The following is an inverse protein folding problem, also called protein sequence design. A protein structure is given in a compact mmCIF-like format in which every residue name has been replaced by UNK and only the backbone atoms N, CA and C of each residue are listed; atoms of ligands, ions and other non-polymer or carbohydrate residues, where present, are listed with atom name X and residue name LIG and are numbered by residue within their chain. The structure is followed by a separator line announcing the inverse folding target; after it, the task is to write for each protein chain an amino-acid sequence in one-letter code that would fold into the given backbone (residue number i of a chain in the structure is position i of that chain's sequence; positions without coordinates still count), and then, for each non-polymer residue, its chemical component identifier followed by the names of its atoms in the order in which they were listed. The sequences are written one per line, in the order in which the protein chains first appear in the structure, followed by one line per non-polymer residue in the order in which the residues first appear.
data_IF_738361252822
#
_entry.id   IF_738361252822
#
_cell.length_a   1.000
_cell.length_b   1.000
_cell.length_c   1.000
_cell.angle_alpha   90.00
_cell.angle_beta   90.00
_cell.angle_gamma   90.00
#
_symmetry.space_group_name_H-M   'P 1'
#
loop_
_entity.id
_entity.type
_entity.pdbx_description
1 polymer ?
#
# COMPACT_ATOMS: atom_id res chain seq x y z
N UNK A 1 -4.96 5.00 31.47
CA UNK A 1 -5.59 6.00 30.50
C UNK A 1 -5.09 7.15 31.02
N UNK A 2 -4.55 8.15 29.94
CA UNK A 2 -3.75 9.39 30.52
C UNK A 2 -4.85 9.89 31.56
N UNK A 3 -6.12 10.51 30.71
CA UNK A 3 -7.00 10.86 31.40
C UNK A 3 -7.54 10.30 32.97
N UNK A 4 -7.43 9.09 33.24
CA UNK A 4 -7.73 9.02 34.72
C UNK A 4 -6.37 9.06 35.55
N UNK A 5 -5.72 9.26 34.83
CA UNK A 5 -3.74 9.29 35.73
C UNK A 5 -3.70 11.15 36.08
N UNK A 6 -4.68 11.74 35.21
CA UNK A 6 -4.06 13.24 35.36
C UNK A 6 -5.46 14.23 36.05
N UNK A 7 -6.99 13.28 36.08
CA UNK A 7 -8.07 14.19 36.77
C UNK A 7 -7.70 13.88 37.88
N UNK A 8 -7.61 15.50 38.31
CA UNK A 8 -7.76 16.13 39.61
C UNK A 8 -5.98 16.51 40.11
N UNK A 9 -4.96 16.79 39.14
CA UNK A 9 -3.90 17.36 39.50
C UNK A 9 -4.22 19.10 39.28
N UNK A 10 -3.75 19.81 40.11
CA UNK A 10 -4.05 21.25 40.10
C UNK A 10 -3.11 22.32 39.05
N UNK A 11 -2.20 21.56 38.39
CA UNK A 11 -1.81 22.20 37.35
C UNK A 11 -2.29 22.13 35.54
N UNK A 12 -2.82 22.60 35.58
CA UNK A 12 -3.89 23.06 34.23
C UNK A 12 -5.56 21.47 34.06
N UNK A 13 -5.99 22.41 33.19
CA UNK A 13 -7.32 21.97 32.40
C UNK A 13 -7.09 20.93 31.54
N UNK A 14 -7.23 19.56 32.05
CA UNK A 14 -7.30 18.40 30.97
C UNK A 14 -8.96 18.42 30.96
N UNK A 15 -8.83 18.70 28.93
CA UNK A 15 -9.93 18.54 28.27
C UNK A 15 -9.79 17.44 27.35
N UNK A 16 -10.73 16.49 27.07
CA UNK A 16 -11.07 15.42 26.19
C UNK A 16 -11.72 16.01 25.04
N UNK A 17 -11.40 16.18 24.07
CA UNK A 17 -11.76 16.57 22.47
C UNK A 17 -12.10 15.43 21.55
N UNK A 18 -13.10 15.37 21.38
CA UNK A 18 -13.75 14.41 20.30
C UNK A 18 -13.24 14.80 18.76
N UNK A 19 -12.41 13.79 18.24
CA UNK A 19 -12.00 14.01 16.70
C UNK A 19 -13.22 13.67 15.58
N UNK A 20 -14.71 13.91 15.60
CA UNK A 20 -15.59 13.32 14.71
C UNK A 20 -15.19 14.19 13.48
N UNK A 21 -14.92 15.81 13.45
CA UNK A 21 -14.82 16.25 11.95
C UNK A 21 -13.79 15.76 11.28
N UNK A 22 -13.70 15.24 10.13
CA UNK A 22 -12.87 14.95 8.93
C UNK A 22 -12.53 16.01 8.58
N UNK A 23 -11.31 16.52 8.64
CA UNK A 23 -10.44 17.29 7.87
C UNK A 23 -9.82 16.85 6.41
N UNK A 24 -9.86 15.85 5.86
CA UNK A 24 -9.32 15.02 5.02
C UNK A 24 -10.49 14.04 4.01
N UNK A 25 -11.49 14.02 4.66
CA UNK A 25 -12.40 12.68 3.46
C UNK A 25 -13.94 13.99 3.58
N UNK A 26 -14.22 13.75 2.05
CA UNK A 26 -15.70 14.70 1.80
C UNK A 26 -16.89 13.37 2.23
N UNK A 27 -17.93 13.51 2.19
CA UNK A 27 -19.02 12.98 2.81
C UNK A 27 -19.36 11.53 2.35
N UNK A 28 -19.25 11.40 0.82
CA UNK A 28 -19.84 10.15 0.61
C UNK A 28 -18.01 8.68 0.89
N UNK A 29 -17.41 9.41 1.19
CA UNK A 29 -16.25 8.37 1.95
C UNK A 29 -16.68 7.73 3.37
N UNK A 30 -17.15 9.04 3.92
CA UNK A 30 -17.52 9.20 5.56
C UNK A 30 -19.04 8.64 5.80
N UNK A 31 -19.70 8.26 4.28
CA UNK A 31 -20.99 7.72 4.83
C UNK A 31 -20.30 5.99 4.66
N UNK A 32 -19.59 5.64 3.83
CA UNK A 32 -19.16 4.03 3.91
C UNK A 32 -18.67 3.46 5.48
N UNK A 33 -17.45 4.54 6.05
CA UNK A 33 -17.12 4.43 6.96
C UNK A 33 -18.15 4.39 8.48
N UNK A 34 -18.95 5.42 8.17
CA UNK A 34 -20.04 5.18 9.31
C UNK A 34 -20.65 4.13 9.18
N UNK A 35 -21.14 4.02 8.41
CA UNK A 35 -21.72 2.50 7.84
C UNK A 35 -20.61 1.28 8.36
N UNK A 36 -19.79 0.64 7.93
CA UNK A 36 -19.25 -0.09 8.57
C UNK A 36 -18.91 -0.44 10.11
N UNK A 37 -18.95 0.93 10.32
CA UNK A 37 -18.28 0.95 12.33
C UNK A 37 -19.42 1.58 13.52
N UNK A 38 -20.10 2.11 12.47
CA UNK A 38 -21.51 2.95 13.63
C UNK A 38 -22.22 1.89 13.92
N UNK A 39 -22.61 0.54 13.91
CA UNK A 39 -23.04 -0.37 13.90
C UNK A 39 -22.22 -1.55 15.45
N UNK A 40 -22.48 -1.20 16.60
CA UNK A 40 -21.80 -1.97 17.64
C UNK A 40 -22.54 -3.14 17.59
N UNK A 41 -24.18 -3.63 17.05
CA UNK A 41 -24.65 -5.20 17.55
C UNK A 41 -23.95 -5.73 16.38
N UNK A 42 -23.56 -5.15 15.13
CA UNK A 42 -23.17 -5.80 14.15
C UNK A 42 -21.35 -6.46 14.59
N UNK A 43 -20.56 -5.42 15.37
CA UNK A 43 -19.35 -5.67 15.20
C UNK A 43 -19.23 -6.49 16.59
N UNK A 44 -20.53 -6.31 17.22
CA UNK A 44 -20.19 -7.75 18.67
C UNK A 44 -20.25 -9.11 18.04
N UNK A 45 -21.06 -9.44 17.02
CA UNK A 45 -21.01 -11.08 16.53
C UNK A 45 -19.34 -10.83 16.06
N UNK A 46 -18.24 -10.27 15.63
CA UNK A 46 -17.17 -10.13 15.25
C UNK A 46 -16.40 -10.49 16.37
N UNK A 47 -16.50 -10.33 17.51
CA UNK A 47 -15.57 -10.72 18.43
C UNK A 47 -16.45 -11.56 20.10
N UNK A 48 -16.25 -12.79 19.70
CA UNK A 48 -16.96 -13.49 20.82
C UNK A 48 -16.69 -13.40 22.17
N UNK A 49 -16.16 -12.19 22.45
CA UNK A 49 -15.85 -11.80 24.08
C UNK A 49 -16.75 -10.62 24.55
N UNK A 50 -16.67 -9.99 23.17
CA UNK A 50 -17.46 -8.69 22.80
C UNK A 50 -16.64 -7.16 23.41
N UNK A 51 -15.20 -7.45 24.06
CA UNK A 51 -14.71 -6.42 24.64
C UNK A 51 -13.96 -5.62 23.60
N UNK A 52 -13.74 -6.39 22.38
CA UNK A 52 -13.02 -5.09 21.40
C UNK A 52 -14.08 -4.50 20.70
N UNK A 53 -15.69 -5.12 20.65
CA UNK A 53 -16.56 -4.34 20.23
C UNK A 53 -16.71 -2.92 21.00
N UNK A 54 -17.18 -3.30 22.03
CA UNK A 54 -17.56 -2.40 23.27
C UNK A 54 -16.48 -1.51 23.33
N UNK A 55 -15.12 -1.75 23.38
CA UNK A 55 -14.07 -0.89 23.37
C UNK A 55 -14.50 0.10 21.93
N UNK A 56 -14.72 -0.50 20.65
CA UNK A 56 -14.56 0.42 19.51
C UNK A 56 -16.05 1.54 20.25
N UNK A 57 -17.01 0.79 20.63
CA UNK A 57 -18.09 1.39 20.35
C UNK A 57 -18.08 2.70 21.54
N UNK A 58 -17.35 2.54 22.50
CA UNK A 58 -17.68 3.01 23.86
C UNK A 58 -16.18 4.62 23.34
N UNK A 59 -15.46 4.93 22.21
CA UNK A 59 -14.72 5.72 21.45
C UNK A 59 -15.36 6.39 20.27
N UNK A 60 -16.12 5.48 19.63
CA UNK A 60 -16.91 5.57 18.20
C UNK A 60 -17.84 6.49 18.14
N UNK A 61 -17.33 7.82 17.35
CA UNK A 61 -18.52 8.74 17.38
C UNK A 61 -18.60 9.22 15.80
N UNK A 62 -19.99 9.12 15.16
CA UNK A 62 -20.34 9.61 13.48
C UNK A 62 -19.29 10.53 12.82
N UNK A 63 -18.75 9.84 12.05
CA UNK A 63 -17.90 11.15 11.39
C UNK A 63 -18.54 11.91 10.22
N UNK A 64 -18.34 13.18 10.54
CA UNK A 64 -18.49 14.19 9.63
C UNK A 64 -17.68 15.05 8.85
N UNK A 65 -18.25 15.40 7.59
CA UNK A 65 -16.82 16.54 6.80
C UNK A 65 -16.78 17.70 7.65
N UNK A 66 -15.80 18.37 7.96
CA UNK A 66 -14.64 19.72 8.17
C UNK A 66 -15.20 20.53 6.91
N UNK A 67 -15.71 21.66 7.61
CA UNK A 67 -16.40 22.74 7.01
C UNK A 67 -15.82 23.00 5.45
N UNK A 68 -14.41 22.73 5.09
CA UNK A 68 -14.05 23.08 3.79
C UNK A 68 -14.30 21.22 2.77
N UNK A 69 -14.94 20.71 3.78
CA UNK A 69 -14.96 19.27 3.01
C UNK A 69 -16.62 18.95 2.28
N UNK A 70 -17.42 20.05 3.41
CA UNK A 70 -19.09 19.95 3.26
C UNK A 70 -19.45 20.53 1.49
N UNK A 71 -19.84 19.93 0.94
CA UNK A 71 -20.42 19.67 -0.59
C UNK A 71 -19.52 19.80 -1.14
N UNK A 72 -18.18 19.05 -1.07
CA UNK A 72 -17.31 18.43 -2.26
C UNK A 72 -17.56 17.53 -2.90
N UNK A 73 -17.63 16.83 -3.71
CA UNK A 73 -17.75 15.89 -4.25
C UNK A 73 -17.12 14.68 -4.45
N UNK A 74 -17.90 13.10 -4.29
CA UNK A 74 -17.05 12.36 -3.75
C UNK A 74 -17.69 10.86 -4.51
N UNK A 75 -17.01 9.96 -4.31
CA UNK A 75 -17.54 8.72 -4.63
C UNK A 75 -16.93 7.75 -3.47
N UNK A 76 -17.77 6.65 -3.27
CA UNK A 76 -17.63 5.46 -2.07
C UNK A 76 -18.58 4.28 -2.87
N UNK A 77 -17.73 3.37 -2.82
CA UNK A 77 -19.16 2.07 -3.61
C UNK A 77 -17.96 0.89 -3.21
N UNK A 78 -18.64 -0.04 -2.73
CA UNK A 78 -18.37 -1.66 -2.11
C UNK A 78 -19.06 -2.34 -3.28
N UNK A 79 -17.68 -2.90 -4.01
CA UNK A 79 -17.95 -4.20 -5.24
C UNK A 79 -17.64 -5.48 -4.64
N UNK A 80 -18.45 -6.52 -4.91
CA UNK A 80 -18.37 -7.75 -5.09
C UNK A 80 -17.92 -8.09 -6.53
N UNK A 81 -17.14 -9.16 -6.62
CA UNK A 81 -17.01 -10.21 -7.75
C UNK A 81 -16.99 -11.55 -7.92
N UNK A 82 -17.59 -12.51 -8.59
CA UNK A 82 -17.29 -13.73 -8.22
C UNK A 82 -16.25 -14.86 -8.16
N UNK A 83 -15.60 -13.97 -8.89
CA UNK A 83 -14.36 -15.18 -8.55
C UNK A 83 -12.99 -13.82 -8.28
N UNK A 84 -12.00 -15.01 -7.26
CA UNK A 84 -11.22 -14.28 -6.55
C UNK A 84 -10.19 -13.47 -7.51
N UNK A 85 -9.91 -13.93 -8.40
CA UNK A 85 -8.69 -13.59 -9.90
C UNK A 85 -9.83 -12.47 -10.24
N UNK A 86 -11.01 -12.31 -10.20
CA UNK A 86 -11.95 -11.09 -11.27
C UNK A 86 -11.56 -10.13 -10.41
N UNK A 87 -11.33 -9.88 -9.03
CA UNK A 87 -10.75 -8.21 -8.38
C UNK A 87 -9.49 -7.57 -8.74
N UNK A 88 -8.71 -8.03 -9.81
CA UNK A 88 -7.58 -7.20 -10.28
C UNK A 88 -7.62 -6.78 -11.75
N UNK A 89 -8.74 -7.42 -12.19
CA UNK A 89 -9.43 -6.86 -13.58
C UNK A 89 -10.00 -5.99 -13.11
N UNK A 90 -10.95 -6.14 -12.12
CA UNK A 90 -12.03 -5.19 -11.84
C UNK A 90 -10.85 -3.73 -11.02
N UNK A 91 -9.96 -3.59 -10.33
CA UNK A 91 -9.24 -2.66 -10.27
C UNK A 91 -8.62 -1.95 -11.50
N UNK A 92 -8.08 -3.03 -12.27
CA UNK A 92 -7.43 -2.41 -13.67
C UNK A 92 -8.52 -1.66 -13.75
N UNK A 93 -9.72 -2.42 -14.47
CA UNK A 93 -11.12 -1.19 -14.78
C UNK A 93 -11.37 -0.07 -13.93
N UNK A 94 -11.47 0.16 -12.81
CA UNK A 94 -11.17 0.94 -11.71
C UNK A 94 -10.40 2.18 -12.18
N UNK A 95 -9.36 2.18 -12.06
CA UNK A 95 -8.15 2.84 -12.46
C UNK A 95 -8.12 3.67 -13.87
N UNK A 96 -8.66 2.54 -15.04
CA UNK A 96 -8.89 3.20 -16.61
C UNK A 96 -10.07 4.40 -16.49
N UNK A 97 -11.64 3.86 -15.28
CA UNK A 97 -12.58 5.05 -15.15
C UNK A 97 -12.09 6.16 -14.17
N UNK A 98 -11.28 6.10 -13.30
CA UNK A 98 -10.60 7.13 -12.72
C UNK A 98 -9.84 7.72 -13.47
N UNK A 99 -8.77 7.70 -14.33
CA UNK A 99 -7.48 7.49 -14.88
C UNK A 99 -7.11 8.71 -13.95
N UNK A 100 -6.54 8.23 -13.20
CA UNK A 100 -5.85 9.36 -12.10
C UNK A 100 -4.52 10.37 -12.62
N UNK A 101 -3.98 9.59 -13.36
CA UNK A 101 -2.66 9.95 -13.95
C UNK A 101 -2.99 11.78 -15.33
N UNK A 102 -4.16 11.50 -15.89
CA UNK A 102 -4.99 12.28 -16.83
C UNK A 102 -5.33 13.34 -15.68
N UNK A 103 -6.19 12.81 -15.06
CA UNK A 103 -6.87 13.96 -14.18
C UNK A 103 -5.63 14.10 -12.70
N UNK A 104 -4.33 14.11 -12.62
CA UNK A 104 -3.84 14.52 -12.43
C UNK A 104 -4.20 13.92 -10.22
N UNK A 105 -4.64 13.30 -9.92
CA UNK A 105 -5.14 13.10 -9.22
C UNK A 105 -4.06 12.19 -7.99
N UNK A 106 -4.00 12.21 -6.86
CA UNK A 106 -3.17 11.11 -6.05
C UNK A 106 -4.10 9.80 -5.78
N UNK A 107 -3.53 8.14 -6.39
CA UNK A 107 -4.19 7.05 -6.23
C UNK A 107 -3.08 5.98 -5.81
N UNK A 108 -4.16 5.11 -4.62
CA UNK A 108 -3.12 3.99 -3.72
C UNK A 108 -4.23 2.94 -4.09
N UNK A 109 -3.46 2.01 -4.22
CA UNK A 109 -4.32 0.76 -3.93
C UNK A 109 -3.42 0.11 -2.65
N UNK A 110 -4.60 -0.03 -1.61
CA UNK A 110 -4.28 -0.71 -0.17
C UNK A 110 -4.31 -2.43 -0.11
N UNK A 111 -3.10 -2.96 0.22
CA UNK A 111 -3.02 -4.40 0.72
C UNK A 111 -3.09 -4.47 1.53
N UNK A 112 -3.22 -5.78 2.35
CA UNK A 112 -2.81 -6.43 3.56
C UNK A 112 -1.56 -6.85 3.87
N UNK A 113 -1.00 -7.93 2.49
CA UNK A 113 0.40 -8.45 2.78
C UNK A 113 1.12 -7.72 1.62
N UNK A 114 2.62 -8.07 2.10
CA UNK A 114 3.95 -7.56 0.78
C UNK A 114 3.68 -8.23 0.01
N UNK A 115 3.73 -9.76 -0.28
CA UNK A 115 3.50 -10.42 -1.37
C UNK A 115 2.00 -9.75 -2.12
N UNK A 116 1.11 -9.62 -1.96
CA UNK A 116 0.11 -9.20 -2.88
C UNK A 116 0.23 -7.87 -3.23
N UNK A 117 1.53 -6.70 -2.76
CA UNK A 117 1.93 -5.35 -3.44
C UNK A 117 2.46 -5.89 -4.96
N UNK A 118 3.91 -6.90 -4.59
CA UNK A 118 4.13 -7.40 -5.81
C UNK A 118 3.67 -7.85 -6.65
N UNK A 119 2.53 -8.98 -6.85
CA UNK A 119 1.97 -9.41 -7.38
C UNK A 119 0.60 -8.51 -8.27
N UNK A 120 0.00 -7.77 -7.56
CA UNK A 120 -1.03 -6.94 -7.92
C UNK A 120 0.39 -5.72 -9.05
N UNK A 121 1.01 -5.25 -8.37
CA UNK A 121 1.55 -4.13 -9.77
C UNK A 121 2.54 -5.18 -10.45
N UNK A 122 2.81 -6.63 -10.81
CA UNK A 122 3.23 -7.24 -11.97
C UNK A 122 1.95 -7.59 -12.89
N UNK A 123 0.43 -7.44 -12.53
CA UNK A 123 -0.47 -7.73 -13.05
C UNK A 123 -1.14 -6.24 -13.27
N UNK A 124 -0.76 -4.96 -12.42
CA UNK A 124 -1.34 -3.85 -13.58
C UNK A 124 -0.44 -3.29 -14.38
N UNK A 125 0.81 -3.23 -14.12
CA UNK A 125 1.76 -3.10 -15.63
C UNK A 125 1.25 -3.79 -16.59
N UNK A 126 1.27 -5.31 -16.65
CA UNK A 126 0.75 -5.87 -17.87
C UNK A 126 -0.41 -5.58 -18.57
N UNK A 127 -1.47 -5.17 -17.69
CA UNK A 127 -2.95 -4.74 -17.86
C UNK A 127 -2.84 -3.10 -17.96
N UNK A 128 -2.31 -2.19 -17.69
CA UNK A 128 -2.27 -0.90 -18.26
C UNK A 128 -0.96 0.06 -18.51
N UNK A 129 -0.12 -0.77 -19.15
CA UNK A 129 1.26 -0.42 -19.52
C UNK A 129 1.32 0.90 -19.71
N UNK A 130 0.35 1.93 -20.14
CA UNK A 130 0.36 3.41 -19.79
C UNK A 130 0.08 3.95 -18.10
N UNK A 131 0.05 3.21 -17.60
CA UNK A 131 -0.40 3.78 -16.17
C UNK A 131 0.98 3.38 -15.43
N UNK A 132 1.60 4.31 -14.88
CA UNK A 132 3.05 4.34 -13.95
C UNK A 132 2.71 3.86 -12.61
N UNK A 133 2.81 2.15 -12.46
CA UNK A 133 2.14 1.95 -11.57
C UNK A 133 3.46 1.84 -10.08
N UNK A 134 3.30 1.88 -9.21
CA UNK A 134 4.45 1.52 -8.11
C UNK A 134 4.13 1.04 -6.95
N UNK A 135 5.11 -0.50 -6.61
CA UNK A 135 4.73 -0.55 -5.30
C UNK A 135 5.66 -0.35 -4.43
N UNK A 136 5.45 -0.31 -3.07
CA UNK A 136 6.03 0.40 -2.14
C UNK A 136 7.19 -0.38 -1.40
N UNK A 137 7.25 -1.88 -2.08
CA UNK A 137 8.56 -2.48 -1.05
C UNK A 137 9.54 -1.76 -2.12
N UNK A 138 9.13 -1.25 -3.62
CA UNK A 138 10.05 -1.03 -4.96
C UNK A 138 10.10 0.73 -5.11
N UNK A 139 11.62 0.85 -3.40
CA UNK A 139 11.28 2.28 -3.60
C UNK A 139 13.05 2.66 -4.06
N UNK A 140 13.77 1.63 -4.76
CA UNK A 140 15.01 2.00 -5.10
C UNK A 140 15.27 2.06 -6.88
N UNK A 141 15.15 3.64 -7.43
CA UNK A 141 15.37 3.63 -9.05
C UNK A 141 16.86 2.45 -9.67
N UNK A 142 16.97 2.03 -8.67
CA UNK A 142 18.45 1.66 -9.26
C UNK A 142 18.55 -0.11 -8.91
N UNK A 143 17.48 -0.84 -7.94
CA UNK A 143 17.28 -1.63 -7.52
C UNK A 143 15.87 -2.43 -7.97
N UNK A 144 14.84 -1.74 -8.66
CA UNK A 144 13.73 -2.03 -8.45
C UNK A 144 12.54 -2.12 -10.03
N UNK A 145 13.76 -2.16 -10.57
CA UNK A 145 13.50 -2.25 -12.16
C UNK A 145 14.66 -2.75 -13.11
N UNK A 146 14.74 -3.29 -14.21
CA UNK A 146 15.36 -4.18 -15.16
C UNK A 146 16.34 -3.31 -15.75
N UNK A 147 15.77 -1.87 -15.80
CA UNK A 147 16.76 -0.48 -16.41
C UNK A 147 17.92 0.13 -15.58
N UNK A 148 17.18 -0.27 -13.88
CA UNK A 148 18.48 0.65 -13.00
C UNK A 148 19.19 -0.94 -12.60
N UNK A 149 19.16 -2.26 -12.95
CA UNK A 149 19.60 -2.73 -12.64
C UNK A 149 20.52 -3.07 -13.59
N UNK A 150 20.69 -2.98 -14.66
CA UNK A 150 21.09 -3.08 -15.60
C UNK A 150 22.70 -2.03 -16.16
N UNK A 151 21.92 -0.56 -15.78
CA UNK A 151 23.07 0.30 -15.49
C UNK A 151 23.70 0.51 -14.78
N UNK A 152 23.05 -0.06 -13.34
CA UNK A 152 24.36 -0.45 -11.95
C UNK A 152 25.67 -1.57 -12.36
N UNK A 153 25.02 -2.38 -12.77
CA UNK A 153 25.87 -3.55 -13.22
C UNK A 153 26.86 -3.45 -14.81
N UNK A 154 26.17 -2.40 -15.29
CA UNK A 154 27.52 -2.01 -16.34
C UNK A 154 28.51 -1.09 -15.75
N UNK A 155 28.30 -0.10 -14.19
CA UNK A 155 28.88 0.91 -13.88
C UNK A 155 29.96 -0.23 -12.56
N UNK A 156 29.13 -0.93 -12.20
CA UNK A 156 30.19 -2.11 -11.57
C UNK A 156 31.12 -2.77 -12.02
N UNK A 157 30.59 -3.49 -13.30
CA UNK A 157 31.68 -4.21 -14.06
C UNK A 157 32.82 -3.43 -14.69
N UNK A 158 32.42 -1.90 -14.79
CA UNK A 158 33.69 -0.81 -15.17
C UNK A 158 34.73 -0.69 -14.18
N UNK A 159 34.04 -0.59 -13.10
CA UNK A 159 34.72 -0.07 -11.74
C UNK A 159 35.98 -1.45 -11.51
N UNK A 160 35.19 -2.46 -11.71
CA UNK A 160 35.29 -3.94 -11.15
C UNK A 160 35.96 -4.88 -11.96
N UNK A 161 37.22 -4.60 -12.81
CA UNK A 161 37.27 -5.71 -13.73
C UNK A 161 37.35 -7.52 -13.12
N UNK A 162 37.28 -7.52 -12.37
CA UNK A 162 37.41 -8.95 -11.83
C UNK A 162 35.89 -9.65 -11.03
N UNK A 163 34.72 -8.86 -11.29
CA UNK A 163 33.61 -8.67 -10.97
C UNK A 163 32.77 -9.05 -12.29
N UNK A 164 32.42 -10.74 -12.08
CA UNK A 164 32.07 -11.13 -13.34
C UNK A 164 30.42 -11.64 -13.50
N UNK A 165 29.69 -11.46 -12.36
CA UNK A 165 28.41 -11.27 -11.80
C UNK A 165 27.76 -9.77 -12.82
N UNK A 166 28.28 -8.92 -12.73
CA UNK A 166 27.74 -7.66 -13.43
C UNK A 166 27.94 -7.64 -14.66
N UNK A 167 29.54 -8.51 -15.04
CA UNK A 167 29.25 -8.30 -16.32
C UNK A 167 28.66 -9.27 -17.21
N UNK A 168 28.53 -10.48 -16.83
CA UNK A 168 27.42 -11.50 -17.18
C UNK A 168 26.13 -11.20 -17.09
N UNK A 169 25.85 -10.62 -16.06
CA UNK A 169 24.37 -9.79 -16.06
C UNK A 169 24.30 -8.64 -17.22
N UNK A 170 24.78 -7.54 -17.17
CA UNK A 170 24.94 -6.80 -18.53
C UNK A 170 24.95 -7.44 -19.84
N UNK A 171 25.60 -8.53 -20.37
CA UNK A 171 25.27 -9.55 -21.56
C UNK A 171 23.58 -9.87 -21.55
N UNK A 172 23.08 -10.37 -20.25
CA UNK A 172 21.77 -10.93 -20.47
C UNK A 172 20.54 -9.90 -20.48
N UNK A 173 21.21 -7.87 -20.67
CA UNK A 173 20.53 -7.05 -20.74
C UNK A 173 20.43 -6.46 -21.72
N UNK A 174 19.48 -5.49 -22.13
CA UNK A 174 19.37 -4.70 -23.56
C UNK A 174 20.81 -4.13 -23.95
N UNK A 175 21.78 -4.17 -22.53
CA UNK A 175 23.26 -3.40 -22.44
C UNK A 175 23.81 -4.13 -23.09
N UNK A 176 23.71 -5.19 -23.56
CA UNK A 176 24.44 -6.53 -24.11
C UNK A 176 25.61 -6.18 -25.61
N UNK A 177 24.86 -5.11 -26.06
CA UNK A 177 25.68 -4.31 -27.52
C UNK A 177 26.49 -3.20 -26.91
N UNK A 178 26.76 -3.37 -25.48
CA UNK A 178 27.83 -2.44 -24.92
C UNK A 178 28.86 -2.86 -25.35
N UNK A 179 29.00 -4.06 -24.90
CA UNK A 179 29.86 -5.27 -24.68
C UNK A 179 30.64 -6.35 -25.70
N UNK A 180 31.41 -6.15 -25.94
CA UNK A 180 31.76 -6.80 -27.44
C UNK A 180 32.12 -8.33 -26.71
N UNK A 181 32.00 -9.64 -27.84
CA UNK A 181 31.70 -10.45 -27.77
C UNK A 181 33.53 -11.15 -26.75
N UNK A 182 34.34 -10.67 -27.59
CA UNK A 182 35.69 -10.93 -27.42
C UNK A 182 36.20 -10.20 -26.19
N UNK A 183 36.89 -11.44 -24.77
CA UNK A 183 36.92 -10.97 -23.61
C UNK A 183 37.96 -9.67 -23.19
N UNK A 184 39.13 -9.37 -24.22
CA UNK A 184 40.06 -8.57 -24.34
C UNK A 184 39.48 -7.04 -24.56
N UNK A 185 38.47 -6.89 -25.54
CA UNK A 185 37.68 -6.34 -26.24
C UNK A 185 37.32 -5.61 -25.05
N UNK A 186 35.80 -6.63 -24.63
CA UNK A 186 35.06 -6.21 -23.72
C UNK A 186 35.87 -5.73 -22.23
N UNK A 187 36.57 -6.04 -21.90
CA UNK A 187 37.78 -5.48 -21.00
C UNK A 187 38.22 -3.70 -21.28
N UNK A 188 38.67 -3.75 -22.70
CA UNK A 188 38.48 -1.99 -22.85
C UNK A 188 37.19 -1.51 -23.10
N UNK A 189 36.56 -1.71 -23.58
CA UNK A 189 35.22 -1.03 -23.46
C UNK A 189 34.65 -0.96 -22.11
N UNK A 190 34.71 -1.88 -21.29
CA UNK A 190 34.75 -1.38 -19.86
C UNK A 190 35.56 -0.29 -19.07
N UNK A 191 37.02 -0.70 -19.75
CA UNK A 191 37.90 0.72 -19.21
C UNK A 191 36.94 2.43 -20.31
N UNK A 192 36.65 2.44 -20.85
CA UNK A 192 36.42 3.00 -21.74
C UNK A 192 34.65 3.98 -21.02
N UNK A 193 34.13 3.17 -20.50
CA UNK A 193 33.01 3.52 -19.85
C UNK A 193 33.46 3.80 -18.55
N UNK A 194 34.11 3.86 -17.50
CA UNK A 194 34.80 4.21 -16.73
C UNK A 194 35.45 5.75 -16.77
N UNK A 195 36.33 5.37 -17.78
CA UNK A 195 37.27 6.85 -18.16
C UNK A 195 36.10 8.00 -18.34
N UNK A 196 35.04 7.42 -19.64
CA UNK A 196 34.23 8.33 -19.66
C UNK A 196 33.18 8.93 -18.66
N UNK A 197 33.15 8.29 -17.38
CA UNK A 197 32.07 8.65 -16.03
C UNK A 197 33.42 9.96 -15.42
N UNK A 198 35.11 9.61 -15.80
CA UNK A 198 35.63 10.24 -14.89
C UNK A 198 35.90 11.45 -15.74
N UNK A 199 35.99 11.51 -17.22
CA UNK A 199 35.93 12.97 -18.24
C UNK A 199 34.60 13.53 -18.00
N UNK A 200 33.38 12.67 -17.99
CA UNK A 200 32.04 13.76 -18.24
C UNK A 200 31.23 14.06 -17.49
N UNK A 201 31.47 12.55 -16.14
CA UNK A 201 30.19 12.59 -15.34
C UNK A 201 29.37 11.58 -15.50
N UNK A 202 28.83 10.85 -14.32
CA UNK A 202 27.53 9.77 -14.55
C UNK A 202 26.37 10.36 -15.77
N UNK A 203 25.84 11.52 -15.24
CA UNK A 203 24.23 11.57 -15.89
C UNK A 203 24.64 11.95 -17.12
N UNK A 204 26.27 11.87 -18.45
CA UNK A 204 25.89 11.85 -19.76
C UNK A 204 25.88 10.42 -20.07
N UNK A 205 26.90 9.67 -19.00
CA UNK A 205 27.22 8.20 -19.83
C UNK A 205 26.00 7.40 -19.35
N UNK A 206 25.40 7.49 -18.75
CA UNK A 206 23.95 6.77 -18.01
C UNK A 206 23.33 7.53 -19.26
N UNK A 207 22.56 8.47 -19.57
CA UNK A 207 22.09 9.11 -20.77
C UNK A 207 22.17 8.12 -22.04
N UNK A 208 23.23 8.12 -22.17
CA UNK A 208 24.47 7.62 -23.54
C UNK A 208 23.96 5.90 -23.46
N UNK A 209 24.26 5.47 -22.42
CA UNK A 209 23.40 3.52 -22.00
C UNK A 209 22.24 3.50 -22.43
N UNK A 210 21.23 4.69 -21.75
CA UNK A 210 19.49 4.60 -21.98
C UNK A 210 19.70 4.90 -23.68
N UNK A 211 20.08 5.86 -24.27
CA UNK A 211 20.12 6.23 -25.64
C UNK A 211 20.38 4.77 -26.50
N UNK A 212 20.50 3.91 -26.02
CA UNK A 212 21.04 2.68 -26.75
C UNK A 212 19.52 0.98 -26.87
N UNK A 213 19.29 1.89 -25.73
CA UNK A 213 17.95 1.03 -25.87
C UNK A 213 16.86 1.21 -26.33
N UNK A 214 15.83 0.55 -26.83
CA UNK A 214 14.96 0.81 -27.45
C UNK A 214 13.73 1.74 -26.74
N UNK A 215 13.75 3.02 -26.49
CA UNK A 215 12.63 3.72 -25.20
C UNK A 215 11.16 3.24 -26.05
N UNK A 216 10.95 3.03 -27.18
CA UNK A 216 9.50 2.67 -27.73
C UNK A 216 8.89 1.70 -27.51
N UNK A 217 10.00 0.20 -26.64
CA UNK A 217 9.56 -0.55 -25.54
C UNK A 217 9.04 -0.87 -24.53
N UNK A 218 9.64 0.44 -24.05
CA UNK A 218 9.84 -0.14 -22.19
C UNK A 218 8.18 1.22 -22.12
N UNK A 219 7.53 0.52 -20.81
CA UNK A 219 6.60 0.92 -20.33
C UNK A 219 6.42 2.01 -19.63
N UNK A 220 5.48 2.60 -19.28
CA UNK A 220 5.33 3.73 -18.31
C UNK A 220 6.14 3.66 -17.20
N UNK A 221 6.16 2.88 -16.47
CA UNK A 221 6.98 2.41 -15.33
C UNK A 221 8.86 2.59 -15.36
N UNK A 222 9.01 1.91 -16.30
CA UNK A 222 10.36 2.07 -17.03
C UNK A 222 10.87 3.16 -17.46
N UNK A 223 9.94 3.89 -17.92
CA UNK A 223 10.44 5.42 -18.63
C UNK A 223 10.37 6.60 -16.93
N UNK A 224 9.59 6.29 -16.37
CA UNK A 224 9.68 7.11 -15.21
C UNK A 224 11.02 6.87 -14.23
N UNK A 225 11.33 5.55 -14.12
CA UNK A 225 12.47 5.37 -13.55
C UNK A 225 13.77 5.87 -14.06
N UNK A 226 13.75 5.58 -15.52
CA UNK A 226 14.88 6.24 -16.23
C UNK A 226 15.26 7.81 -15.82
N UNK A 227 13.78 8.44 -15.86
CA UNK A 227 14.07 10.02 -15.61
C UNK A 227 14.26 10.48 -14.00
N UNK A 228 14.18 9.38 -13.08
CA UNK A 228 14.20 9.22 -11.51
C UNK A 228 16.30 8.94 -11.68
N UNK A 229 16.60 7.74 -12.21
CA UNK A 229 17.27 7.42 -12.32
C UNK A 229 18.46 8.71 -12.75
N UNK A 230 18.24 9.81 -14.19
CA UNK A 230 18.91 10.62 -14.76
C UNK A 230 19.18 11.94 -13.53
N UNK A 231 18.13 12.21 -12.77
CA UNK A 231 17.74 13.07 -11.71
C UNK A 231 18.67 12.69 -10.76
N UNK A 232 19.17 11.56 -10.39
CA UNK A 232 19.79 10.76 -9.22
C UNK A 232 21.39 10.96 -9.73
N UNK A 233 21.68 10.97 -10.84
CA UNK A 233 23.18 10.76 -11.78
C UNK A 233 23.55 12.50 -11.57
N UNK A 234 22.49 12.99 -11.92
CA UNK A 234 22.75 14.67 -12.19
C UNK A 234 22.84 15.26 -10.82
N UNK A 235 22.60 14.90 -9.74
CA UNK A 235 22.60 15.23 -8.45
C UNK A 235 23.84 15.15 -7.99
N UNK A 236 23.97 13.46 -8.02
CA UNK A 236 25.80 12.75 -7.83
C UNK A 236 26.85 14.03 -8.07
N UNK A 237 26.76 14.29 -9.86
CA UNK A 237 27.39 14.44 -10.59
C UNK A 237 27.99 16.13 -10.06
N UNK A 238 26.80 17.39 -9.10
CA UNK A 238 26.45 18.33 -8.33
C UNK A 238 28.14 17.96 -7.42
N UNK A 239 27.80 16.89 -7.00
CA UNK A 239 28.99 16.94 -5.69
C UNK A 239 30.77 16.73 -5.97
N UNK A 240 30.79 16.83 -7.26
CA UNK A 240 31.94 16.55 -8.17
C UNK A 240 32.70 14.89 -7.63
N UNK A 241 32.24 14.41 -7.26
CA UNK A 241 32.59 12.68 -7.03
C UNK A 241 32.23 12.23 -8.28
N UNK A 242 33.83 11.39 -8.51
CA UNK A 242 33.74 10.42 -10.05
C UNK A 242 33.93 9.12 -9.71
N UNK A 243 33.63 8.73 -8.20
CA UNK A 243 34.05 7.68 -7.72
C UNK A 243 32.50 6.64 -7.94
N UNK A 244 32.76 5.44 -8.91
CA UNK A 244 31.93 4.70 -9.16
C UNK A 244 30.83 3.95 -8.15
N UNK A 245 31.81 3.62 -7.05
CA UNK A 245 31.28 2.87 -5.66
C UNK A 245 30.65 3.59 -4.90
N UNK A 246 30.91 5.18 -4.91
CA UNK A 246 29.74 5.73 -3.89
C UNK A 246 28.48 6.46 -4.78
N UNK A 247 28.81 6.67 -6.04
CA UNK A 247 27.51 6.74 -7.07
C UNK A 247 26.48 5.36 -6.77
N UNK A 248 27.09 4.05 -6.86
CA UNK A 248 26.28 2.90 -6.59
C UNK A 248 25.46 3.09 -4.93
N UNK A 249 26.53 2.99 -3.92
CA UNK A 249 26.14 3.25 -2.62
C UNK A 249 24.89 4.94 -2.56
N UNK A 250 25.20 5.47 -3.18
CA UNK A 250 24.19 6.98 -3.28
C UNK A 250 23.12 6.64 -3.75
N UNK A 251 22.81 5.70 -5.00
CA UNK A 251 21.87 5.64 -5.60
C UNK A 251 21.23 4.09 -4.93
N UNK A 252 21.66 3.14 -4.33
CA UNK A 252 21.35 2.50 -3.76
C UNK A 252 20.22 2.68 -2.39
N UNK A 253 21.05 3.74 -1.77
CA UNK A 253 20.46 4.22 -0.24
C UNK A 253 19.09 5.54 -0.71
N UNK A 254 19.31 5.90 -1.59
CA UNK A 254 18.53 6.19 -1.70
C UNK A 254 16.94 5.55 -1.80
N UNK A 255 16.08 5.49 -0.28
CA UNK A 255 15.07 5.20 -0.86
C UNK A 255 13.85 6.27 -1.50
N UNK A 256 13.08 6.23 -2.99
CA UNK A 256 12.59 7.14 -3.60
C UNK A 256 11.71 8.07 -2.93
N UNK A 257 12.74 9.21 -2.78
CA UNK A 257 11.51 10.52 -1.71
C UNK A 257 10.51 10.63 -2.22
N UNK A 258 9.47 10.22 -2.02
CA UNK A 258 7.99 10.29 -1.99
C UNK A 258 7.80 10.35 -3.79
N UNK A 259 6.91 9.32 -3.82
CA UNK A 259 6.03 9.40 -4.92
C UNK A 259 4.90 10.20 -4.62
N UNK A 260 4.67 10.36 -4.04
CA UNK A 260 4.02 12.12 -3.27
C UNK A 260 3.59 13.00 -4.27
N UNK A 261 5.01 13.23 -4.66
CA UNK A 261 4.90 14.29 -5.92
C UNK A 261 4.83 13.69 -7.67
N UNK A 262 5.03 12.12 -7.65
CA UNK A 262 4.87 11.81 -8.85
C UNK A 262 3.56 11.39 -8.88
N UNK A 263 3.23 11.88 -10.46
CA UNK A 263 2.37 11.08 -11.18
C UNK A 263 1.76 9.78 -11.13
N UNK A 264 1.86 9.04 -10.30
CA UNK A 264 1.97 7.23 -10.06
C UNK A 264 0.80 6.80 -9.17
N UNK A 265 0.43 5.48 -9.49
CA UNK A 265 -0.41 5.04 -9.02
C UNK A 265 0.35 3.70 -7.71
N UNK A 266 0.11 4.43 -6.23
CA UNK A 266 0.92 3.58 -5.73
C UNK A 266 -0.14 1.94 -5.02
N UNK A 267 0.69 1.19 -4.95
CA UNK A 267 0.61 -0.38 -4.27
C UNK A 267 1.24 -0.18 -2.82
N UNK A 268 0.74 -0.30 -1.95
CA UNK A 268 0.93 -0.70 -0.29
C UNK A 268 0.08 -1.23 0.70
N UNK A 269 0.93 -1.31 1.32
CA UNK A 269 0.18 -1.92 2.49
C UNK A 269 -0.75 -1.43 3.12
N UNK A 270 -1.82 -1.77 4.19
CA UNK A 270 -2.31 -0.66 5.48
C UNK A 270 -1.70 -0.29 6.30
N UNK A 271 -0.27 -0.84 6.93
CA UNK A 271 0.14 -0.57 7.49
C UNK A 271 1.23 1.22 6.78
N UNK A 272 1.93 0.62 5.97
CA UNK A 272 2.63 1.75 5.35
C UNK A 272 1.53 2.77 4.55
N UNK A 273 0.23 2.92 4.50
CA UNK A 273 -0.85 3.91 4.23
C UNK A 273 -1.08 4.67 5.58
N UNK A 274 -0.37 4.19 6.67
CA UNK A 274 -1.06 4.80 7.98
C UNK A 274 -0.59 6.38 7.84
N UNK A 275 -1.52 7.50 8.41
CA UNK A 275 -0.68 9.10 8.22
C UNK A 275 -0.43 9.59 6.72
N UNK A 276 -0.82 8.86 5.60
CA UNK A 276 -1.11 9.14 4.22
C UNK A 276 -2.03 9.53 4.17
N UNK A 277 -2.26 10.47 2.69
CA UNK A 277 -3.88 10.91 2.15
C UNK A 277 -4.06 10.63 0.76
N UNK A 278 -4.39 9.93 -0.04
CA UNK A 278 -5.18 10.32 -1.63
C UNK A 278 -6.01 10.60 -1.75
N UNK A 279 -6.24 11.54 -3.23
CA UNK A 279 -7.67 11.77 -4.01
C UNK A 279 -8.84 10.07 -3.84
N UNK A 280 -8.22 9.46 -4.39
CA UNK A 280 -8.77 8.19 -4.76
C UNK A 280 -7.72 7.23 -3.72
N UNK A 281 -8.70 5.62 -3.08
CA UNK A 281 -8.35 4.59 -2.65
C UNK A 281 -8.81 3.39 -3.25
N UNK A 282 -8.18 2.47 -3.28
CA UNK A 282 -9.01 1.08 -3.74
C UNK A 282 -8.21 -0.02 -2.70
N UNK A 283 -9.05 -0.87 -2.36
CA UNK A 283 -8.93 -2.00 -1.24
C UNK A 283 -9.15 -2.95 -1.65
N UNK A 284 -9.06 -4.01 -2.74
CA UNK A 284 -9.15 -5.36 -3.63
C UNK A 284 -8.60 -6.35 -2.40
N UNK A 285 -8.03 -6.23 -1.39
CA UNK A 285 -7.41 -7.09 -0.43
C UNK A 285 -7.92 -7.12 1.02
N UNK A 286 -9.08 -7.60 0.81
CA UNK A 286 -10.04 -7.06 2.35
C UNK A 286 -9.91 -8.73 2.18
N UNK A 287 -9.94 -9.80 1.71
CA UNK A 287 -10.42 -10.94 1.80
C UNK A 287 -9.07 -11.65 3.41
N UNK A 288 -9.65 -12.18 4.11
CA UNK A 288 -8.49 -12.79 5.53
C UNK A 288 -9.39 -13.95 6.06
N UNK A 289 -8.25 -14.57 6.87
CA UNK A 289 -8.69 -14.87 7.94
C UNK A 289 -9.83 -14.36 9.32
N UNK A 290 -10.09 -14.88 10.30
CA UNK A 290 -11.31 -14.59 10.87
C UNK A 290 -10.56 -13.67 11.41
N UNK A 291 -11.32 -12.33 11.90
CA UNK A 291 -11.00 -11.16 12.69
C UNK A 291 -10.50 -11.33 14.06
N UNK A 292 -10.90 -12.53 14.61
CA UNK A 292 -9.84 -12.85 16.36
C UNK A 292 -9.22 -14.02 16.20
N UNK A 293 -8.64 -13.77 14.94
CA UNK A 293 -7.43 -15.34 14.84
C UNK A 293 -6.09 -14.90 15.56
N UNK A 294 -5.40 -15.53 16.15
CA UNK A 294 -4.73 -15.66 16.87
C UNK A 294 -3.43 -16.47 16.50
N UNK A 295 -2.09 -15.62 16.36
CA UNK A 295 -1.46 -16.76 15.59
C UNK A 295 -0.29 -17.08 16.70
N UNK A 296 -0.55 -18.31 16.23
CA UNK A 296 0.13 -19.62 16.87
C UNK A 296 1.72 -19.38 17.66
N UNK A 297 2.12 -18.71 16.89
CA UNK A 297 3.63 -17.89 17.17
C UNK A 297 3.87 -17.00 18.06
N UNK A 298 2.82 -16.28 18.27
CA UNK A 298 3.08 -15.07 19.16
C UNK A 298 3.44 -15.09 20.38
N UNK A 299 4.32 -14.74 21.30
CA UNK A 299 3.92 -14.04 22.38
C UNK A 299 2.98 -13.34 23.41
N UNK A 300 1.97 -13.83 24.09
CA UNK A 300 1.36 -13.67 25.30
C UNK A 300 1.86 -13.19 26.15
N UNK A 301 1.88 -12.40 27.15
CA UNK A 301 2.14 -11.65 28.28
C UNK A 301 0.79 -11.34 28.98
N UNK A 302 0.53 -12.01 30.03
CA UNK A 302 -0.26 -11.61 31.31
C UNK A 302 -0.36 -10.82 32.08
N UNK A 303 -0.52 -9.83 31.92
CA UNK A 303 -0.53 -8.61 32.79
C UNK A 303 -0.71 -8.41 34.37
N UNK A 304 -0.37 -8.55 35.41
CA UNK A 304 -1.07 -8.12 36.94
C UNK A 304 -1.55 -6.79 36.63
N UNK A 305 -2.21 -6.74 37.76
CA UNK A 305 -2.86 -5.66 37.90
C UNK A 305 -2.52 -4.29 38.18
N UNK A 306 -0.95 -4.28 38.80
CA UNK A 306 -0.10 -3.66 38.52
C UNK A 306 0.88 -2.96 37.81
N UNK A 307 0.10 -3.95 36.76
CA UNK A 307 0.95 -3.25 35.36
C UNK A 307 2.31 -4.15 34.87
N UNK A 308 2.58 -5.03 36.16
CA UNK A 308 3.90 -6.30 36.16
C UNK A 308 3.41 -7.44 35.22
N UNK A 309 4.41 -8.14 34.31
CA UNK A 309 4.14 -9.39 33.76
C UNK A 309 4.13 -10.51 34.96
N UNK A 310 3.74 -11.01 34.84
CA UNK A 310 2.97 -12.44 35.67
C UNK A 310 3.92 -13.63 35.12
N UNK A 311 3.70 -14.10 33.61
CA UNK A 311 4.18 -14.91 32.67
C UNK A 311 4.40 -14.48 31.06
N UNK A 312 5.01 -14.94 30.61
CA UNK A 312 5.12 -14.71 29.02
C UNK A 312 4.82 -16.14 28.33
N UNK A 313 3.65 -16.43 27.43
CA UNK A 313 4.03 -17.91 26.79
C UNK A 313 3.57 -17.50 25.40
N UNK A 314 3.88 -18.50 24.58
CA UNK A 314 3.15 -18.99 23.43
C UNK A 314 2.40 -19.89 23.69
N UNK A 315 0.90 -19.08 23.60
CA UNK A 315 -0.66 -20.12 23.87
C UNK A 315 -0.71 -21.46 23.00
N UNK A 316 -0.85 -22.35 23.65
CA UNK A 316 -1.30 -23.41 22.79
C UNK A 316 -1.95 -24.12 22.23
N UNK A 317 -2.56 -24.43 21.64
CA UNK A 317 -3.99 -25.51 20.91
C UNK A 317 -5.45 -24.78 21.88
N UNK A 318 -5.74 -24.54 20.89
CA UNK A 318 -7.39 -24.00 21.31
C UNK A 318 -7.72 -24.87 22.35
N UNK A 319 -8.02 -26.04 21.72
CA UNK A 319 -8.64 -27.32 23.05
C UNK A 319 -7.48 -27.14 24.44
N UNK A 320 -6.19 -27.07 24.34
CA UNK A 320 -5.79 -27.14 25.79
C UNK A 320 -6.21 -25.13 26.51
N UNK A 321 -5.95 -24.52 25.80
CA UNK A 321 -6.24 -22.97 26.03
C UNK A 321 -7.73 -23.37 26.94
N UNK A 322 -8.99 -23.90 25.94
CA UNK A 322 -10.27 -24.01 26.66
C UNK A 322 -10.24 -24.80 28.21
N UNK A 323 -9.60 -25.30 28.25
CA UNK A 323 -9.70 -26.43 29.40
C UNK A 323 -9.20 -25.77 30.95
N UNK A 324 -8.63 -25.12 30.89
CA UNK A 324 -7.37 -24.67 31.43
C UNK A 324 -7.90 -22.87 32.04
N UNK A 325 -8.02 -22.97 33.38
CA UNK A 325 -8.77 -22.01 33.73
C UNK A 325 -8.06 -20.85 34.13
N UNK A 326 -6.41 -20.75 33.40
CA UNK A 326 -5.66 -19.73 33.47
C UNK A 326 -5.63 -18.99 32.07
N UNK A 327 -5.36 -19.89 31.11
CA UNK A 327 -4.95 -20.02 29.98
C UNK A 327 -6.29 -19.77 29.06
N UNK A 328 -7.65 -19.77 29.38
CA UNK A 328 -8.81 -19.57 28.69
C UNK A 328 -9.01 -18.35 28.76
N UNK A 329 -9.30 -17.98 29.89
CA UNK A 329 -9.47 -16.29 29.77
C UNK A 329 -8.11 -15.36 29.20
N UNK A 330 -7.19 -15.81 28.93
CA UNK A 330 -5.81 -15.01 28.11
C UNK A 330 -6.16 -15.35 26.71
N UNK A 331 -6.66 -16.44 26.39
CA UNK A 331 -7.03 -16.68 24.80
C UNK A 331 -7.98 -15.79 24.61
N UNK A 332 -9.11 -15.46 25.23
CA UNK A 332 -10.68 -14.97 25.52
C UNK A 332 -9.85 -13.94 25.33
N UNK A 333 -8.62 -12.77 25.86
CA UNK A 333 -8.05 -11.52 26.01
C UNK A 333 -7.91 -11.22 24.61
N UNK A 334 -6.42 -12.00 24.12
CA UNK A 334 -5.94 -12.17 23.02
C UNK A 334 -6.18 -12.05 21.56
N UNK A 335 -7.90 -12.75 21.53
CA UNK A 335 -8.69 -13.18 20.65
C UNK A 335 -9.54 -11.76 20.61
N UNK A 336 -10.00 -11.08 21.27
CA UNK A 336 -10.57 -9.66 21.28
C UNK A 336 -9.23 -8.49 20.84
N UNK A 337 -8.19 -8.52 21.72
CA UNK A 337 -7.03 -7.72 20.81
C UNK A 337 -6.59 -7.77 19.58
N UNK A 338 -6.86 -8.53 19.02
CA UNK A 338 -6.26 -9.30 17.72
C UNK A 338 -7.59 -8.47 16.75
N UNK A 339 -8.64 -8.80 17.23
CA UNK A 339 -10.11 -8.31 16.46
C UNK A 339 -10.20 -6.71 16.72
N UNK A 340 -10.03 -6.21 17.84
CA UNK A 340 -9.78 -4.67 17.71
C UNK A 340 -8.60 -4.25 16.75
N UNK A 341 -7.45 -4.76 16.99
CA UNK A 341 -6.23 -4.57 15.74
C UNK A 341 -6.74 -4.79 14.57
N UNK A 342 -7.63 -5.35 14.25
CA UNK A 342 -7.98 -6.18 12.66
C UNK A 342 -9.05 -4.54 12.07
N UNK A 343 -10.36 -4.45 12.67
CA UNK A 343 -11.19 -3.34 12.94
C UNK A 343 -10.10 -1.94 13.00
N UNK A 344 -9.08 -1.60 13.31
CA UNK A 344 -7.98 -0.36 13.61
C UNK A 344 -7.64 -0.13 11.96
N UNK A 345 -6.77 -1.40 11.93
CA UNK A 345 -6.49 -1.68 10.38
C UNK A 345 -7.43 -1.48 9.13
N UNK A 346 -8.77 -2.26 9.35
CA UNK A 346 -9.84 -1.89 8.23
C UNK A 346 -9.87 -0.39 8.19
N UNK A 347 -10.65 0.32 9.42
CA UNK A 347 -10.54 1.75 9.76
C UNK A 347 -9.43 2.10 8.89
N UNK A 348 -8.62 2.56 9.09
CA UNK A 348 -7.38 2.45 8.10
C UNK A 348 -6.86 2.95 7.05
N UNK A 349 -7.11 1.50 6.46
CA UNK A 349 -7.73 1.54 4.94
C UNK A 349 -8.73 2.68 4.55
N UNK A 350 -10.22 2.41 5.13
CA UNK A 350 -10.94 3.42 4.60
C UNK A 350 -11.25 4.53 4.90
N UNK A 351 -10.32 4.93 5.58
CA UNK A 351 -9.92 6.54 5.87
C UNK A 351 -8.87 7.10 5.34
N UNK A 352 -8.17 6.30 4.26
CA UNK A 352 -7.18 7.24 3.19
C UNK A 352 -7.44 8.07 2.51
N UNK A 353 -8.52 8.15 1.69
CA UNK A 353 -9.29 8.51 0.71
C UNK A 353 -9.97 9.73 0.82
N UNK A 354 -9.81 10.69 0.40
CA UNK A 354 -10.15 12.05 0.43
C UNK A 354 -11.33 12.32 -0.62
N UNK A 355 -11.93 11.74 -1.75
CA UNK A 355 -12.28 11.91 -2.46
C UNK A 355 -13.09 10.33 -2.79
N UNK A 356 -12.25 9.47 -3.64
CA UNK A 356 -12.57 8.02 -3.95
C UNK A 356 -12.47 6.74 -3.35
N UNK A 357 -13.36 6.57 -2.67
CA UNK A 357 -13.19 4.72 -1.84
C UNK A 357 -13.65 3.99 -2.77
N UNK A 358 -13.06 2.80 -3.05
CA UNK A 358 -13.00 1.55 -3.73
C UNK A 358 -13.01 0.95 -2.81
N UNK A 359 -13.99 -0.13 -2.68
CA UNK A 359 -13.44 -1.25 -1.81
C UNK A 359 -13.81 -2.84 -3.01
N UNK A 360 -13.20 -3.82 -3.05
CA UNK A 360 -13.51 -4.86 -4.28
C UNK A 360 -12.66 -6.29 -3.27
N UNK A 361 -14.13 -7.00 -3.25
CA UNK A 361 -13.97 -8.63 -2.23
C UNK A 361 -14.68 -9.16 -3.39
N UNK A 362 -14.70 -10.57 -3.03
CA UNK A 362 -15.58 -11.75 -3.83
C UNK A 362 -16.80 -11.34 -3.01
N UNK A 363 -17.69 -12.30 -3.34
CA UNK A 363 -19.41 -11.64 -2.77
C UNK A 363 -18.90 -13.37 -1.33
N UNK A 364 -20.12 -12.56 -0.08
CA UNK A 364 -20.29 -13.13 0.69
C UNK A 364 -20.87 -14.38 0.54
N UNK A 365 -20.27 -15.68 0.64
CA UNK A 365 -20.90 -16.63 0.66
C UNK A 365 -21.95 -16.84 1.88
N UNK A 366 -23.37 -16.99 2.04
CA UNK A 366 -24.57 -17.36 2.62
C UNK A 366 -24.07 -18.87 4.00
N UNK A 367 -23.17 -19.89 3.57
CA UNK A 367 -22.87 -20.95 3.92
C UNK A 367 -21.80 -20.60 4.67
N UNK A 368 -21.17 -19.41 4.29
CA UNK A 368 -19.87 -19.47 5.48
C UNK A 368 -19.86 -19.12 6.48
N UNK A 369 -19.42 -19.43 7.83
CA UNK A 369 -19.61 -18.92 9.18
C UNK A 369 -18.16 -18.18 9.69
N UNK A 370 -17.77 -18.07 8.28
CA UNK A 370 -15.97 -17.04 9.08
C UNK A 370 -16.59 -15.96 9.46
N UNK A 371 -15.76 -15.35 10.55
CA UNK A 371 -15.76 -13.92 10.73
C UNK A 371 -14.69 -13.26 10.56
N UNK A 372 -14.73 -12.96 9.44
CA UNK A 372 -13.86 -11.92 8.59
C UNK A 372 -14.18 -10.65 7.90
N UNK A 373 -13.21 -9.80 7.10
CA UNK A 373 -13.81 -8.61 7.00
C UNK A 373 -14.96 -8.94 5.62
N UNK A 374 -14.97 -9.61 4.74
CA UNK A 374 -15.76 -10.49 3.34
C UNK A 374 -17.90 -9.97 4.10
N UNK A 375 -17.69 -10.76 5.55
CA UNK A 375 -18.73 -10.91 5.88
C UNK A 375 -19.32 -9.55 6.75
N UNK A 376 -18.22 -9.21 7.25
CA UNK A 376 -18.72 -7.72 7.91
C UNK A 376 -19.14 -6.54 7.12
N UNK A 377 -17.98 -6.63 6.12
CA UNK A 377 -18.43 -4.96 5.19
C UNK A 377 -20.06 -5.65 4.33
N UNK A 378 -20.28 -7.28 4.53
CA UNK A 378 -22.09 -7.63 3.80
C UNK A 378 -22.34 -7.12 5.31
N UNK A 379 -22.19 -7.35 6.40
CA UNK A 379 -23.64 -7.55 6.96
C UNK A 379 -23.71 -5.82 7.18
N UNK A 380 -22.70 -4.63 7.51
CA UNK A 380 -22.67 -3.36 7.69
C UNK A 380 -23.38 -2.88 6.26
N UNK A 381 -23.07 -2.63 4.98
CA UNK A 381 -23.30 -2.29 3.72
C UNK A 381 -24.59 -3.13 2.82
N UNK A 382 -24.49 -4.05 3.26
CA UNK A 382 -25.50 -4.74 2.03
C UNK A 382 -27.14 -3.91 1.87
N UNK A 383 -27.23 -2.95 1.17
CA UNK A 383 -29.00 -2.61 0.64
C UNK A 383 -29.50 -3.78 0.36
N UNK A 384 -30.73 -3.63 0.42
CA UNK A 384 -31.75 -4.90 -0.56
C UNK A 384 -31.68 -4.66 -2.06
N UNK A 385 -30.93 -3.51 -2.39
CA UNK A 385 -31.32 -3.59 -4.01
C UNK A 385 -29.78 -3.32 -3.94
N UNK A 386 -29.10 -4.36 -4.49
CA UNK A 386 -27.49 -4.68 -4.85
C UNK A 386 -28.16 -4.33 -6.42
N UNK A 387 -27.25 -4.12 -7.39
CA UNK A 387 -27.02 -3.74 -8.33
C UNK A 387 -26.12 -4.20 -9.29
N UNK A 388 -26.00 -4.92 -10.74
CA UNK A 388 -25.01 -5.01 -11.56
C UNK A 388 -24.44 -3.81 -11.89
N UNK A 389 -22.93 -4.14 -11.96
CA UNK A 389 -21.77 -2.95 -12.06
C UNK A 389 -21.67 -3.36 -13.53
N UNK A 390 -22.24 -2.33 -14.58
CA UNK A 390 -22.05 -2.64 -15.86
C UNK A 390 -20.94 -2.17 -16.51
N UNK A 391 -20.68 -2.41 -17.73
CA UNK A 391 -19.31 -2.01 -18.09
C UNK A 391 -18.37 -2.40 -17.75
N UNK A 392 -17.60 -3.05 -16.82
CA UNK A 392 -16.28 -3.76 -16.58
C UNK A 392 -16.08 -4.89 -17.12
N UNK A 393 -14.81 -5.70 -17.78
CA UNK A 393 -15.10 -6.89 -18.15
C UNK A 393 -14.77 -8.08 -17.40
N UNK A 394 -15.36 -8.07 -16.18
CA UNK A 394 -15.41 -8.76 -15.37
C UNK A 394 -17.01 -8.73 -14.49
N UNK A 395 -18.25 -9.20 -14.52
CA UNK A 395 -19.16 -9.42 -13.39
C UNK A 395 -18.81 -8.91 -12.06
N UNK A 396 -19.22 -7.92 -12.20
CA UNK A 396 -19.72 -7.60 -10.71
C UNK A 396 -20.71 -6.61 -10.12
N UNK A 397 -20.81 -6.46 -8.69
CA UNK A 397 -22.71 -6.23 -8.12
C UNK A 397 -21.98 -4.82 -7.21
N UNK A 398 -22.43 -4.18 -7.37
CA UNK A 398 -22.45 -2.70 -6.23
C UNK A 398 -22.99 -3.61 -5.21
N UNK A 399 -22.58 -2.86 -3.98
CA UNK A 399 -23.46 -3.36 -2.79
C UNK A 399 -24.00 -2.04 -1.47
N UNK A 400 -23.02 -1.37 -2.41
CA UNK A 400 -23.45 -0.01 -1.21
C UNK A 400 -22.43 0.78 -2.48
N UNK A 401 -23.16 1.96 -2.52
CA UNK A 401 -22.46 3.20 -2.80
C UNK A 401 -22.93 4.92 -2.79
N UNK A 402 -22.28 5.38 -2.61
CA UNK A 402 -22.80 7.04 -2.04
C UNK A 402 -21.99 8.08 -3.00
N UNK A 403 -22.25 8.68 -3.18
CA UNK A 403 -22.20 10.03 -4.12
C UNK A 403 -21.82 9.48 -5.47
N UNK A 404 -20.88 10.19 -6.58
CA UNK A 404 -20.82 9.18 -7.62
C UNK A 404 -19.58 9.62 -8.38
N UNK A 405 -19.42 9.07 -9.89
CA UNK A 405 -18.02 9.20 -10.47
C UNK A 405 -17.42 10.33 -11.10
N UNK A 406 -18.69 11.54 -11.07
CA UNK A 406 -18.94 12.62 -11.55
C UNK A 406 -17.35 13.40 -10.84
N UNK A 407 -16.80 13.66 -9.62
CA UNK A 407 -15.91 13.99 -8.86
C UNK A 407 -14.63 13.85 -9.67
N UNK A 408 -14.81 13.33 -10.23
CA UNK A 408 -13.42 13.43 -10.83
C UNK A 408 -13.04 14.55 -12.04
N UNK A 409 -14.20 14.93 -12.27
CA UNK A 409 -14.23 15.94 -13.16
C UNK A 409 -14.27 17.48 -12.10
N UNK A 410 -14.74 17.67 -11.65
CA UNK A 410 -14.91 18.54 -10.59
C UNK A 410 -13.48 19.15 -10.18
N UNK A 411 -12.69 18.39 -10.18
CA UNK A 411 -11.53 18.73 -9.76
C UNK A 411 -10.32 19.81 -10.66
N UNK A 412 -10.31 21.10 -10.88
CA UNK A 412 -9.58 21.74 -11.17
C UNK A 412 -8.14 21.23 -11.56
N UNK A 413 -7.92 21.11 -12.66
CA UNK A 413 -5.82 20.77 -12.92
C UNK A 413 -4.87 21.70 -12.56
N UNK A 414 -4.41 21.94 -11.11
CA UNK A 414 -3.47 22.17 -10.49
C UNK A 414 -2.08 22.98 -11.28
#
# INVERSE_FOLDING_TARGET
CIEARYQGSTDGEFSAVSLSKSWRSCEPVLDLVNAVFGDADVLRQFDKNQTAADRWAAIWETHQPAKPRVGEDGHAMYLTVEAKEDRWAMVAYLLGRIDPIANGLSCAIIVQKNKTVQELVDFLRGALPNVPVVGESATNPGGDNPLGMALLSILRASAHPRERFSEEHVLLTPLAGLLPSDPDRRQAALRDVQRDVYQRGFEPVICDCIGRIDVSNMDSFAKWRAKQFLDLARQFDETGSRDIDEFVRFVTAQEAADASGARVVQVMTVHKAKGLTFDATILPDIEGSRLDKVRKDALHTHKTGDGGADWILSLPGNDICEVDNQLGPALAEARSEVCYENFCKLYVGLTRASHGLYVVSTAHKPSSKSLNYIRLLHETLAEEDSRPFEGAPVSGEIVFESGGFDWVQAKPVA
#
